data_IF_481658859258
#
_entry.id   IF_481658859258
#
_cell.length_a   1.000
_cell.length_b   1.000
_cell.length_c   1.000
_cell.angle_alpha   90.00
_cell.angle_beta   90.00
_cell.angle_gamma   90.00
#
_symmetry.space_group_name_H-M   'P 1'
#
loop_
_entity.id
_entity.type
_entity.pdbx_description
1 polymer ?
#
# COMPACT_ATOMS: atom_id res chain seq x y z
N UNK A 1 -32.25 50.46 33.09
CA UNK A 1 -31.83 50.51 31.67
C UNK A 1 -31.01 49.29 31.77
N UNK A 2 -30.87 48.11 31.56
CA UNK A 2 -29.50 47.79 31.42
C UNK A 2 -29.54 46.53 29.52
N UNK A 3 -29.18 47.02 29.19
CA UNK A 3 -29.08 46.07 27.84
C UNK A 3 -28.07 44.77 27.70
N UNK A 4 -29.01 43.86 28.01
CA UNK A 4 -28.37 42.27 27.83
C UNK A 4 -28.12 42.33 26.05
N UNK A 5 -26.50 41.97 25.88
CA UNK A 5 -26.09 41.54 24.20
C UNK A 5 -26.17 40.07 24.42
N UNK A 6 -26.72 39.67 23.76
CA UNK A 6 -26.98 38.33 23.23
C UNK A 6 -25.62 37.79 22.11
N UNK A 7 -24.64 37.12 22.85
CA UNK A 7 -23.77 36.96 21.84
C UNK A 7 -24.10 35.37 21.31
N UNK A 8 -24.68 35.15 20.14
CA UNK A 8 -24.86 34.19 19.39
C UNK A 8 -23.78 33.70 18.27
N UNK A 9 -22.99 32.31 19.13
CA UNK A 9 -22.10 31.76 18.92
C UNK A 9 -22.45 31.02 17.25
N UNK A 10 -22.14 31.20 16.25
CA UNK A 10 -22.70 30.63 15.55
C UNK A 10 -21.48 29.50 15.27
N UNK A 11 -21.66 28.11 15.75
CA UNK A 11 -20.70 26.60 15.20
C UNK A 11 -20.89 26.52 13.76
N UNK A 12 -20.29 26.89 13.01
CA UNK A 12 -19.92 26.27 11.70
C UNK A 12 -19.56 24.96 11.41
N UNK A 13 -20.23 24.13 11.30
CA UNK A 13 -20.32 22.89 10.94
C UNK A 13 -19.35 23.12 9.30
N UNK A 14 -18.01 22.81 9.59
CA UNK A 14 -17.73 22.33 8.61
C UNK A 14 -17.66 21.06 8.06
N UNK A 15 -18.19 20.78 6.94
CA UNK A 15 -18.57 20.05 6.13
C UNK A 15 -16.69 19.66 5.38
N UNK A 16 -16.52 18.97 5.79
CA UNK A 16 -15.55 18.38 5.18
C UNK A 16 -15.70 17.72 3.71
N UNK A 17 -16.07 17.48 3.13
CA UNK A 17 -16.73 16.71 1.61
C UNK A 17 -15.21 16.03 1.44
N UNK A 18 -15.37 14.70 2.23
CA UNK A 18 -13.84 14.09 1.90
C UNK A 18 -14.79 12.67 0.55
N UNK A 19 -13.31 13.36 -0.52
CA UNK A 19 -13.70 12.68 -1.69
C UNK A 19 -13.18 11.63 -1.14
N UNK A 20 -13.84 10.31 -1.76
CA UNK A 20 -13.28 9.25 -1.36
C UNK A 20 -12.13 8.92 -2.62
N UNK A 21 -10.99 8.99 -2.26
CA UNK A 21 -9.81 8.59 -2.44
C UNK A 21 -9.25 7.28 -2.69
N UNK A 22 -9.13 6.96 -4.54
CA UNK A 22 -8.13 5.58 -4.43
C UNK A 22 -7.60 5.37 -3.04
N UNK A 23 -6.97 4.14 -3.07
CA UNK A 23 -6.28 3.49 -1.55
C UNK A 23 -4.91 3.48 -2.74
N UNK A 24 -3.89 3.56 -1.71
CA UNK A 24 -2.55 3.70 -1.77
C UNK A 24 -1.94 2.88 -2.70
N UNK A 25 -2.76 1.58 -2.88
CA UNK A 25 -2.43 0.22 -3.83
C UNK A 25 -2.72 0.56 -5.52
N UNK A 26 -3.78 2.02 -5.43
CA UNK A 26 -4.50 1.91 -6.61
C UNK A 26 -3.24 2.90 -6.99
N UNK A 27 -2.14 3.69 -6.53
CA UNK A 27 -1.28 4.55 -6.51
C UNK A 27 -0.77 3.93 -7.54
N UNK A 28 0.02 3.10 -6.15
CA UNK A 28 1.65 2.61 -6.31
C UNK A 28 1.35 1.56 -6.35
N UNK A 29 2.49 0.94 -7.26
CA UNK A 29 2.75 -0.43 -7.89
C UNK A 29 4.12 -1.69 -6.80
N UNK A 30 4.28 -0.54 -5.84
CA UNK A 30 5.52 -1.08 -4.55
C UNK A 30 5.34 0.45 -3.65
N UNK A 31 4.63 -0.31 -1.96
CA UNK A 31 5.12 -0.13 -1.09
C UNK A 31 5.63 -0.22 -0.39
N UNK A 32 6.65 0.04 0.64
CA UNK A 32 7.75 -0.97 1.33
C UNK A 32 8.00 0.60 2.46
N UNK A 33 7.88 -0.18 3.45
CA UNK A 33 7.52 0.85 5.06
C UNK A 33 9.43 1.32 5.48
N UNK A 34 9.62 0.30 5.40
CA UNK A 34 11.19 -0.01 5.65
C UNK A 34 12.29 0.12 5.07
N UNK A 35 13.26 -0.23 4.62
CA UNK A 35 14.46 -0.31 3.57
C UNK A 35 13.67 -1.46 2.22
N UNK A 36 14.07 -0.77 1.25
CA UNK A 36 13.84 -1.35 0.08
C UNK A 36 15.67 -1.90 -0.24
N UNK A 37 16.03 -3.22 0.09
CA UNK A 37 17.33 -4.00 -0.30
C UNK A 37 17.14 -5.14 -1.29
N UNK A 38 16.88 -4.84 -2.47
CA UNK A 38 16.63 -5.96 -3.69
C UNK A 38 17.61 -6.69 -3.56
N UNK A 39 18.03 -8.05 -4.03
CA UNK A 39 18.98 -9.03 -3.96
C UNK A 39 19.75 -8.75 -5.35
N UNK A 40 19.02 -8.32 -6.46
CA UNK A 40 19.40 -8.57 -7.87
C UNK A 40 18.64 -7.35 -8.64
N UNK A 41 18.75 -7.46 -9.51
CA UNK A 41 18.34 -6.43 -10.44
C UNK A 41 16.42 -6.27 -10.50
N UNK A 42 16.36 -5.39 -9.78
CA UNK A 42 14.53 -4.86 -9.67
C UNK A 42 14.22 -3.62 -10.17
N UNK A 43 13.32 -4.00 -11.33
CA UNK A 43 12.37 -3.12 -12.34
C UNK A 43 10.83 -3.20 -11.48
N UNK A 44 10.70 -1.76 -11.46
CA UNK A 44 9.01 -1.32 -11.21
C UNK A 44 8.85 -0.35 -12.22
N UNK A 45 7.36 -1.09 -12.56
CA UNK A 45 6.72 -0.60 -13.31
C UNK A 45 6.04 0.76 -13.31
N UNK A 46 5.42 0.36 -12.39
CA UNK A 46 4.66 2.12 -11.59
C UNK A 46 5.19 3.16 -10.27
N UNK A 47 4.13 3.71 -9.85
CA UNK A 47 5.02 4.11 -8.85
C UNK A 47 5.26 3.47 -7.68
N UNK A 48 6.27 3.95 -7.11
CA UNK A 48 7.38 3.51 -6.00
C UNK A 48 7.42 4.33 -4.64
N UNK A 49 7.11 3.86 -3.08
CA UNK A 49 6.83 4.77 -2.21
C UNK A 49 8.29 3.69 -1.38
N UNK A 50 9.07 4.45 -1.04
CA UNK A 50 10.20 3.43 0.14
C UNK A 50 10.09 4.70 1.49
N UNK A 51 9.84 3.81 2.84
CA UNK A 51 9.89 4.52 3.94
C UNK A 51 11.30 4.62 4.30
N UNK A 52 11.98 3.75 4.53
CA UNK A 52 13.19 3.87 4.57
C UNK A 52 14.22 3.81 3.55
N UNK A 53 15.53 3.24 3.40
CA UNK A 53 16.48 3.37 2.53
C UNK A 53 16.27 2.95 1.22
N UNK A 54 17.05 3.48 0.14
CA UNK A 54 16.94 2.55 -1.38
C UNK A 54 18.49 2.00 -1.20
N UNK A 55 18.25 0.86 -1.11
CA UNK A 55 20.19 -0.31 -1.31
C UNK A 55 19.61 -0.96 -2.39
N UNK A 56 20.48 -1.85 -2.47
CA UNK A 56 20.85 -2.81 -3.64
C UNK A 56 21.69 -2.00 -5.02
N UNK A 57 21.30 -2.47 -6.05
CA UNK A 57 22.61 -2.73 -7.45
C UNK A 57 21.45 -2.31 -8.74
N UNK A 58 21.37 -1.20 -9.26
CA UNK A 58 20.98 -0.42 -10.76
C UNK A 58 19.56 -1.29 -10.80
N UNK A 59 18.85 -0.18 -9.79
CA UNK A 59 17.79 -0.38 -9.64
C UNK A 59 17.00 0.03 -10.94
N UNK A 60 15.66 -0.26 -11.45
CA UNK A 60 14.78 0.61 -12.39
C UNK A 60 13.80 0.96 -11.94
N UNK A 61 13.28 2.04 -12.13
CA UNK A 61 11.58 2.45 -11.83
C UNK A 61 10.40 2.85 -12.47
N UNK A 62 9.71 3.16 -12.57
CA UNK A 62 8.76 3.46 -13.65
C UNK A 62 8.63 3.58 -15.12
N UNK A 63 9.16 1.96 -15.30
CA UNK A 63 9.54 1.38 -16.64
C UNK A 63 8.38 1.44 -17.43
N UNK A 64 6.98 1.71 -16.86
CA UNK A 64 5.66 1.45 -18.00
C UNK A 64 4.82 2.55 -17.65
N UNK A 65 5.38 4.02 -16.78
CA UNK A 65 4.79 4.94 -16.57
C UNK A 65 5.22 5.87 -18.30
N UNK A 66 4.18 6.61 -18.57
CA UNK A 66 4.12 7.91 -19.74
C UNK A 66 5.75 8.94 -19.19
N UNK A 67 6.61 8.68 -19.80
CA UNK A 67 7.56 9.60 -20.23
C UNK A 67 7.76 11.09 -19.87
N UNK A 68 6.12 11.80 -20.21
CA UNK A 68 6.07 12.91 -20.21
C UNK A 68 5.58 13.48 -18.97
N UNK A 69 5.57 12.69 -17.73
CA UNK A 69 5.44 12.80 -16.32
C UNK A 69 6.22 14.01 -15.41
N UNK A 70 5.86 14.90 -14.59
CA UNK A 70 6.70 15.60 -13.71
C UNK A 70 6.10 15.89 -12.56
N UNK A 71 5.40 14.50 -12.26
CA UNK A 71 4.90 13.89 -10.67
C UNK A 71 6.96 13.35 -10.49
N UNK A 72 6.36 12.80 -8.67
CA UNK A 72 7.64 12.24 -8.33
C UNK A 72 6.61 10.91 -8.60
N UNK A 73 7.42 9.70 -9.22
CA UNK A 73 6.76 8.78 -9.39
C UNK A 73 7.82 7.55 -8.39
N UNK A 74 8.50 7.80 -7.73
CA UNK A 74 9.53 7.40 -6.70
C UNK A 74 9.80 8.65 -5.61
N UNK A 75 9.22 7.53 -4.23
CA UNK A 75 9.53 8.59 -3.06
C UNK A 75 10.39 7.88 -2.14
N UNK A 76 11.49 8.12 -1.77
CA UNK A 76 12.19 7.67 -0.69
C UNK A 76 12.52 8.47 0.64
N UNK A 77 11.79 7.91 2.16
CA UNK A 77 11.92 8.73 2.70
C UNK A 77 13.41 8.87 3.14
N UNK A 78 14.37 7.63 3.35
CA UNK A 78 15.28 7.58 3.56
C UNK A 78 16.56 8.15 2.78
N UNK A 79 17.65 7.56 2.90
CA UNK A 79 19.09 7.69 2.28
C UNK A 79 18.92 6.77 0.88
N UNK A 80 19.29 7.60 -0.39
CA UNK A 80 19.81 7.18 -1.63
C UNK A 80 21.48 6.06 -1.40
N UNK A 81 20.99 4.37 -1.11
CA UNK A 81 22.69 4.23 -0.94
C UNK A 81 22.34 3.11 -2.13
N UNK A 82 22.03 2.61 -3.29
CA UNK A 82 21.81 1.97 -4.13
C UNK A 82 22.95 2.50 -4.97
N UNK A 83 23.94 1.02 -5.48
CA UNK A 83 25.06 1.14 -6.24
C UNK A 83 24.93 0.94 -7.52
N UNK A 84 25.84 1.39 -8.06
CA UNK A 84 25.90 0.94 -10.03
C UNK A 84 24.58 2.43 -10.36
N UNK A 85 24.25 2.01 -11.71
CA UNK A 85 23.06 3.36 -12.17
C UNK A 85 21.39 2.98 -11.87
N UNK A 86 21.27 3.79 -10.76
CA UNK A 86 20.05 3.78 -10.81
C UNK A 86 19.14 4.85 -12.15
N UNK A 87 18.09 3.83 -12.29
CA UNK A 87 17.17 4.60 -13.43
C UNK A 87 15.77 4.68 -13.18
N UNK A 88 15.37 6.18 -13.33
CA UNK A 88 14.13 6.61 -13.33
C UNK A 88 13.01 7.09 -14.87
N UNK A 89 12.70 6.33 -15.45
CA UNK A 89 11.97 5.69 -16.44
C UNK A 89 10.92 7.50 -16.64
N UNK A 90 10.10 7.51 -16.02
CA UNK A 90 9.57 8.63 -15.89
C UNK A 90 8.94 8.76 -14.89
N UNK A 91 8.95 10.64 -14.09
CA UNK A 91 8.49 11.58 -13.43
C UNK A 91 9.93 11.67 -12.50
N UNK A 92 10.13 12.22 -11.28
CA UNK A 92 11.02 12.47 -10.63
C UNK A 92 10.81 11.85 -9.29
N UNK A 93 12.27 11.71 -9.08
CA UNK A 93 12.19 10.70 -7.55
C UNK A 93 12.85 11.81 -6.86
N UNK A 94 12.32 12.19 -5.71
CA UNK A 94 11.81 12.52 -4.24
C UNK A 94 12.72 11.87 -3.44
N UNK A 95 13.59 12.49 -2.48
CA UNK A 95 14.36 11.52 -1.47
C UNK A 95 13.96 12.67 0.13
N UNK A 96 14.18 12.33 0.65
CA UNK A 96 14.80 12.86 2.85
C UNK A 96 15.80 12.45 3.12
N UNK A 97 16.22 11.62 3.15
CA UNK A 97 17.68 11.43 3.51
C UNK A 97 19.20 12.00 2.77
N UNK A 98 20.15 11.63 2.65
CA UNK A 98 21.30 11.88 1.93
C UNK A 98 21.31 11.00 0.73
N UNK A 99 22.14 11.69 -0.27
CA UNK A 99 22.26 11.30 -1.57
C UNK A 99 23.73 10.50 -1.90
N UNK A 100 23.62 9.41 -1.82
CA UNK A 100 25.04 8.91 -1.75
C UNK A 100 25.10 7.84 -3.12
N UNK A 101 24.07 8.01 -4.01
CA UNK A 101 24.35 7.53 -5.65
C UNK A 101 25.73 7.34 -6.33
N UNK A 102 26.23 6.70 -7.38
CA UNK A 102 27.22 7.05 -7.74
C UNK A 102 26.75 7.48 -9.00
N UNK A 103 25.44 7.16 -9.70
CA UNK A 103 25.01 8.03 -10.86
C UNK A 103 23.82 7.38 -10.55
N UNK A 104 22.78 8.13 -11.24
CA UNK A 104 21.54 8.56 -11.89
C UNK A 104 20.93 8.74 -13.26
N UNK A 105 20.15 7.83 -14.06
CA UNK A 105 19.96 8.17 -15.29
C UNK A 105 18.12 8.30 -14.95
N UNK A 106 17.29 9.32 -15.76
CA UNK A 106 16.10 9.66 -15.93
C UNK A 106 15.91 9.60 -17.25
N UNK A 107 16.74 8.48 -18.06
CA UNK A 107 16.54 7.68 -19.03
C UNK A 107 15.55 8.58 -20.00
N UNK A 108 15.74 9.61 -20.82
CA UNK A 108 15.05 10.57 -21.91
C UNK A 108 13.45 10.56 -21.10
N UNK A 109 13.22 10.59 -19.79
CA UNK A 109 11.66 11.03 -19.09
C UNK A 109 11.68 12.97 -19.34
N UNK A 110 10.73 13.66 -18.47
CA UNK A 110 10.44 14.76 -18.97
C UNK A 110 11.72 15.73 -18.42
N UNK A 111 12.26 15.05 -17.58
CA UNK A 111 13.62 15.43 -17.02
C UNK A 111 14.85 16.09 -17.45
N UNK A 112 15.01 14.70 -18.71
CA UNK A 112 15.78 15.01 -19.47
C UNK A 112 17.74 14.27 -19.13
N UNK A 113 17.66 13.56 -18.82
CA UNK A 113 18.87 12.90 -19.10
C UNK A 113 19.71 13.09 -17.56
N UNK A 114 20.62 13.01 -17.29
CA UNK A 114 21.79 12.81 -15.61
C UNK A 114 21.01 13.38 -14.37
N UNK A 115 20.47 13.05 -13.30
CA UNK A 115 20.44 13.42 -11.78
C UNK A 115 19.33 14.67 -12.40
N UNK A 116 18.81 15.23 -13.31
CA UNK A 116 17.94 16.08 -13.42
C UNK A 116 16.30 16.17 -12.80
N UNK A 117 15.84 14.80 -12.63
CA UNK A 117 14.90 13.85 -12.00
C UNK A 117 14.94 14.33 -10.77
N UNK A 118 16.12 14.35 -9.72
CA UNK A 118 16.38 13.88 -8.27
C UNK A 118 16.36 15.83 -7.53
N UNK A 119 15.54 15.25 -6.57
CA UNK A 119 15.23 16.30 -5.62
C UNK A 119 14.98 16.21 -4.22
N UNK A 120 15.52 16.74 -3.31
CA UNK A 120 15.51 16.56 -2.03
C UNK A 120 13.90 17.27 -1.33
N UNK A 121 13.53 16.59 -0.60
CA UNK A 121 11.94 16.95 0.18
C UNK A 121 11.84 16.78 1.54
N UNK A 122 11.54 17.10 2.38
CA UNK A 122 10.88 17.09 3.66
C UNK A 122 9.37 16.23 3.64
N UNK A 123 9.05 15.88 5.20
CA UNK A 123 7.78 15.11 5.12
C UNK A 123 7.61 13.54 4.96
N UNK A 124 8.67 13.18 4.03
CA UNK A 124 8.51 11.74 3.12
C UNK A 124 7.90 10.77 4.57
N UNK A 125 8.63 10.79 5.94
CA UNK A 125 8.51 9.92 7.19
C UNK A 125 6.98 10.33 7.55
N UNK A 126 6.45 11.52 7.72
CA UNK A 126 5.35 11.50 7.64
C UNK A 126 3.79 10.68 6.98
N UNK A 127 4.35 11.10 5.87
CA UNK A 127 3.92 10.39 4.41
C UNK A 127 4.01 8.85 4.85
N UNK A 128 4.72 8.10 4.92
CA UNK A 128 5.27 6.32 5.61
C UNK A 128 4.33 5.89 6.10
N UNK A 129 4.06 6.87 7.67
CA UNK A 129 3.54 6.65 8.78
C UNK A 129 1.80 6.23 8.48
N UNK A 130 1.46 8.09 7.70
CA UNK A 130 0.18 7.72 7.14
C UNK A 130 -0.49 6.85 6.22
N UNK A 131 0.46 6.36 5.28
CA UNK A 131 0.61 5.32 4.28
C UNK A 131 0.46 4.11 4.55
N UNK A 132 0.94 3.73 5.90
CA UNK A 132 1.43 2.62 6.78
C UNK A 132 -0.15 2.44 7.75
N UNK A 133 -0.66 3.15 8.65
CA UNK A 133 -1.84 3.02 9.03
C UNK A 133 -3.14 3.34 8.85
N UNK A 134 -2.97 3.77 6.94
CA UNK A 134 -4.12 3.55 5.88
C UNK A 134 -4.68 1.94 5.73
N UNK A 135 -2.98 1.69 5.16
CA UNK A 135 -2.74 0.05 4.72
C UNK A 135 -3.23 -0.72 5.77
N UNK A 136 -2.45 -0.66 7.32
CA UNK A 136 -2.90 -1.25 8.39
C UNK A 136 -4.15 -1.72 8.61
N UNK A 137 -4.89 -0.29 8.55
CA UNK A 137 -6.34 -0.56 9.01
C UNK A 137 -7.01 -1.09 7.68
N UNK A 138 -6.86 -0.82 6.35
CA UNK A 138 -7.51 -1.82 5.41
C UNK A 138 -7.23 -3.57 5.38
N UNK A 139 -5.85 -3.28 6.03
CA UNK A 139 -5.41 -5.45 5.96
C UNK A 139 -6.55 -5.40 7.14
N UNK A 140 -6.87 -4.97 8.32
CA UNK A 140 -7.56 -5.19 9.65
C UNK A 140 -8.71 -5.29 9.31
N UNK A 141 -9.34 -4.38 7.98
CA UNK A 141 -10.86 -4.17 7.54
C UNK A 141 -11.00 -5.53 6.91
N UNK A 142 -10.25 -5.91 6.09
CA UNK A 142 -10.67 -6.87 4.79
C UNK A 142 -10.62 -8.65 6.00
N UNK A 143 -9.28 -8.60 7.02
CA UNK A 143 -9.30 -9.55 7.99
C UNK A 143 -10.57 -9.64 8.38
N UNK A 144 -11.46 -8.58 8.78
CA UNK A 144 -12.67 -9.03 9.39
C UNK A 144 -14.01 -9.28 8.83
N UNK A 145 -13.63 -8.87 7.47
CA UNK A 145 -14.90 -9.40 6.57
C UNK A 145 -15.08 -11.22 6.83
N UNK A 146 -16.74 -11.25 6.67
CA UNK A 146 -17.57 -12.71 6.70
C UNK A 146 -17.01 -12.94 5.49
N UNK A 147 -15.99 -14.31 5.00
CA UNK A 147 -15.56 -15.15 3.81
C UNK A 147 -17.13 -15.50 3.28
N UNK A 148 -17.31 -14.77 1.74
CA UNK A 148 -18.80 -15.07 1.16
C UNK A 148 -18.29 -16.29 0.37
N UNK A 149 -17.33 -16.41 -0.06
CA UNK A 149 -16.84 -17.80 -1.19
C UNK A 149 -16.10 -18.99 -0.68
N UNK A 150 -15.85 -19.65 -1.61
CA UNK A 150 -16.05 -21.63 -1.22
C UNK A 150 -14.20 -21.82 -1.31
N UNK A 151 -13.51 -21.99 -0.63
CA UNK A 151 -11.92 -22.50 -0.86
C UNK A 151 -12.24 -24.05 -0.92
N UNK A 152 -11.75 -25.02 -1.97
CA UNK A 152 -11.41 -26.48 -1.93
C UNK A 152 -11.20 -26.78 -3.36
N UNK A 153 -10.25 -28.04 -2.97
CA UNK A 153 -10.44 -28.95 -4.54
C UNK A 153 -9.11 -28.18 -5.39
N UNK A 154 -8.42 -27.15 -4.92
CA UNK A 154 -7.41 -26.16 -6.02
C UNK A 154 -8.14 -25.03 -6.35
N UNK A 155 -9.56 -24.70 -5.94
CA UNK A 155 -10.11 -23.71 -6.33
C UNK A 155 -10.69 -22.66 -5.30
N UNK A 156 -10.66 -21.52 -5.82
CA UNK A 156 -11.86 -20.14 -5.15
C UNK A 156 -12.47 -20.08 -5.98
N UNK A 157 -14.12 -19.96 -5.45
CA UNK A 157 -15.44 -19.77 -6.21
C UNK A 157 -16.33 -19.51 -5.42
N UNK A 158 -16.92 -18.33 -6.24
CA UNK A 158 -17.80 -17.35 -5.50
C UNK A 158 -19.53 -17.74 -6.81
N UNK A 159 -20.67 -17.81 -5.53
CA UNK A 159 -21.87 -18.37 -6.36
C UNK A 159 -22.70 -17.15 -6.14
N UNK A 160 -22.18 -15.84 -5.12
CA UNK A 160 -22.98 -15.02 -4.73
C UNK A 160 -23.22 -14.08 -5.68
N UNK A 161 -23.64 -12.65 -5.69
CA UNK A 161 -24.49 -12.01 -6.30
C UNK A 161 -23.47 -10.18 -5.92
N UNK A 162 -22.50 -10.51 -5.11
CA UNK A 162 -22.50 -9.41 -4.60
C UNK A 162 -21.46 -8.40 -5.50
N UNK A 163 -20.67 -7.56 -5.68
CA UNK A 163 -19.72 -7.07 -6.22
C UNK A 163 -18.32 -7.21 -5.95
N UNK A 164 -18.18 -7.85 -4.41
CA UNK A 164 -17.04 -8.23 -3.97
C UNK A 164 -17.22 -9.79 -3.52
N UNK A 165 -16.13 -10.56 -4.16
CA UNK A 165 -16.04 -12.12 -3.09
C UNK A 165 -14.73 -11.60 -2.27
N UNK A 166 -15.31 -12.61 -0.91
CA UNK A 166 -14.27 -12.76 0.34
C UNK A 166 -14.12 -14.17 0.54
N UNK A 167 -12.23 -14.45 0.66
CA UNK A 167 -11.93 -16.08 0.48
C UNK A 167 -11.26 -15.98 1.85
N UNK A 168 -11.02 -16.87 2.62
CA UNK A 168 -10.59 -17.36 3.78
C UNK A 168 -9.89 -18.40 3.78
N UNK A 169 -8.19 -18.47 3.83
CA UNK A 169 -7.18 -19.59 3.63
C UNK A 169 -6.22 -19.47 4.66
N UNK A 170 -5.62 -20.74 4.97
CA UNK A 170 -4.53 -20.61 5.82
C UNK A 170 -3.34 -20.43 4.84
N UNK A 171 -2.06 -20.17 5.49
CA UNK A 171 -0.94 -20.33 4.29
C UNK A 171 -0.27 -21.44 4.00
N UNK A 172 -0.67 -22.46 5.37
CA UNK A 172 -0.05 -23.83 5.11
C UNK A 172 -1.27 -24.28 3.89
N UNK A 173 -2.68 -24.41 3.90
CA UNK A 173 -2.88 -24.63 2.94
C UNK A 173 -2.78 -23.81 1.43
N UNK A 174 -3.04 -22.79 1.17
CA UNK A 174 -2.52 -21.98 0.07
C UNK A 174 -1.15 -22.52 -0.39
N UNK A 175 -0.36 -22.39 0.11
CA UNK A 175 0.92 -22.89 -0.58
C UNK A 175 1.12 -24.38 -0.48
N UNK A 176 0.26 -25.31 -0.25
CA UNK A 176 0.51 -26.82 -0.90
C UNK A 176 -0.04 -27.41 -1.76
N UNK A 177 -0.74 -26.22 -2.67
CA UNK A 177 -1.67 -26.36 -3.96
C UNK A 177 -1.55 -25.46 -4.81
N UNK A 178 -1.86 -26.45 -6.10
CA UNK A 178 -2.04 -25.19 -7.43
C UNK A 178 -3.40 -24.41 -7.35
N UNK A 179 -3.88 -23.80 -7.69
CA UNK A 179 -5.25 -22.72 -7.51
C UNK A 179 -6.02 -22.03 -8.70
N UNK A 180 -7.05 -22.23 -8.86
CA UNK A 180 -7.51 -21.22 -9.85
C UNK A 180 -8.76 -20.46 -8.99
N UNK A 181 -9.52 -19.87 -10.13
CA UNK A 181 -10.26 -18.92 -9.19
C UNK A 181 -11.51 -18.86 -10.26
N UNK A 182 -12.73 -18.73 -9.70
CA UNK A 182 -14.12 -17.88 -10.32
C UNK A 182 -14.76 -17.51 -9.59
N UNK A 183 -14.28 -16.48 -9.82
CA UNK A 183 -15.13 -14.98 -9.30
C UNK A 183 -17.13 -14.82 -9.30
N UNK A 184 -17.70 -15.54 -9.98
CA UNK A 184 -18.58 -15.70 -10.31
C UNK A 184 -19.17 -14.35 -11.15
N UNK A 185 -20.11 -13.79 -10.69
CA UNK A 185 -20.52 -12.56 -10.54
C UNK A 185 -20.23 -11.17 -10.08
N UNK A 186 -18.83 -11.41 -9.13
CA UNK A 186 -18.40 -10.42 -8.24
C UNK A 186 -17.50 -10.05 -9.27
N UNK A 187 -16.86 -8.93 -9.38
CA UNK A 187 -15.60 -7.81 -10.24
C UNK A 187 -14.51 -7.97 -9.61
N UNK A 188 -14.57 -8.30 -8.02
CA UNK A 188 -13.52 -8.22 -7.23
C UNK A 188 -13.40 -9.34 -6.59
N UNK A 189 -12.01 -9.83 -6.05
CA UNK A 189 -11.71 -10.65 -4.91
C UNK A 189 -10.68 -10.23 -3.89
N UNK A 190 -11.06 -10.41 -2.52
CA UNK A 190 -10.27 -10.90 -1.51
C UNK A 190 -10.37 -12.16 -0.90
N UNK A 191 -9.05 -12.58 -0.77
CA UNK A 191 -7.72 -13.41 -0.39
C UNK A 191 -7.80 -13.00 1.00
N UNK A 192 -8.36 -13.26 2.10
CA UNK A 192 -7.36 -13.13 3.75
C UNK A 192 -6.52 -14.59 4.05
N UNK A 193 -5.64 -14.54 3.91
CA UNK A 193 -4.88 -15.45 4.43
C UNK A 193 -3.56 -15.01 5.81
N UNK A 194 -4.04 -16.83 6.43
CA UNK A 194 -3.99 -16.67 7.86
C UNK A 194 -2.41 -17.38 7.59
N UNK A 195 -1.53 -16.75 9.41
CA UNK A 195 -0.21 -17.18 8.92
C UNK A 195 1.11 -16.17 9.28
N UNK A 196 2.32 -16.22 9.90
CA UNK A 196 3.02 -15.71 10.61
C UNK A 196 4.24 -15.79 9.61
N UNK A 197 5.15 -16.69 9.64
CA UNK A 197 5.89 -17.15 8.57
C UNK A 197 5.82 -18.24 7.11
N UNK A 198 5.40 -17.47 6.66
CA UNK A 198 4.84 -18.30 4.47
C UNK A 198 5.72 -18.06 3.80
N UNK A 199 5.99 -19.59 3.12
CA UNK A 199 6.94 -19.25 2.11
C UNK A 199 6.28 -20.88 1.07
N UNK A 200 6.12 -20.42 -0.04
CA UNK A 200 5.94 -20.33 -1.04
C UNK A 200 7.18 -21.12 -1.91
N UNK A 201 7.33 -22.40 -1.67
CA UNK A 201 8.98 -23.34 -2.09
C UNK A 201 8.73 -23.66 -3.77
N UNK A 202 8.14 -22.65 -4.20
CA UNK A 202 7.70 -23.31 -5.90
C UNK A 202 6.34 -24.29 -6.26
N UNK A 203 5.78 -24.80 -5.29
CA UNK A 203 4.55 -25.73 -5.00
C UNK A 203 3.62 -25.26 -5.65
N UNK A 204 3.80 -24.26 -5.62
CA UNK A 204 2.29 -23.39 -5.48
C UNK A 204 2.03 -22.14 -7.21
N UNK A 205 1.03 -22.93 -7.72
CA UNK A 205 0.85 -21.85 -9.22
C UNK A 205 -0.54 -21.38 -8.81
N UNK A 206 -1.14 -20.48 -9.76
CA UNK A 206 -2.15 -19.15 -9.19
C UNK A 206 -2.55 -19.53 -11.37
N UNK A 207 -3.25 -20.44 -11.88
CA UNK A 207 -3.48 -20.68 -12.36
C UNK A 207 -4.80 -20.19 -13.36
N UNK A 208 -6.17 -20.77 -13.86
CA UNK A 208 -7.13 -19.92 -14.81
C UNK A 208 -7.78 -19.29 -13.26
N UNK A 209 -8.29 -18.43 -14.21
CA UNK A 209 -9.35 -17.18 -12.99
C UNK A 209 -8.10 -15.77 -12.84
N UNK A 210 -7.00 -16.38 -12.65
CA UNK A 210 -5.74 -15.18 -12.25
C UNK A 210 -6.07 -14.31 -13.40
N UNK A 211 -5.68 -14.19 -13.95
CA UNK A 211 -5.58 -13.05 -15.24
C UNK A 211 -5.71 -11.63 -15.52
N UNK A 212 -6.76 -11.57 -14.44
CA UNK A 212 -7.59 -10.22 -14.16
C UNK A 212 -7.20 -9.65 -13.15
N UNK A 213 -5.56 -9.18 -13.11
CA UNK A 213 -4.45 -9.19 -11.87
C UNK A 213 -5.11 -7.63 -10.98
N UNK A 214 -5.93 -6.89 -11.54
CA UNK A 214 -6.14 -5.55 -10.55
C UNK A 214 -7.25 -5.98 -10.08
N UNK A 215 -7.74 -7.12 -10.01
CA UNK A 215 -9.35 -7.25 -9.78
C UNK A 215 -9.05 -8.72 -8.42
N UNK A 216 -8.02 -8.59 -7.80
CA UNK A 216 -7.69 -9.48 -6.69
C UNK A 216 -6.12 -8.75 -6.10
N UNK A 217 -7.28 -9.33 -4.41
CA UNK A 217 -6.30 -8.52 -3.52
C UNK A 217 -5.83 -10.24 -2.27
N UNK A 218 -4.49 -10.14 -2.24
CA UNK A 218 -4.27 -10.88 -1.33
C UNK A 218 -4.22 -10.68 0.52
N UNK A 219 -4.48 -10.39 1.05
CA UNK A 219 -4.18 -9.85 2.21
C UNK A 219 -3.43 -10.90 3.31
N UNK A 220 -2.54 -10.76 3.72
CA UNK A 220 -1.60 -11.18 4.67
C UNK A 220 -1.54 -11.03 5.87
N UNK A 221 -2.34 -10.56 6.23
CA UNK A 221 -2.87 -9.63 7.66
C UNK A 221 -2.08 -10.24 8.88
N UNK A 222 -1.28 -11.40 9.39
CA UNK A 222 -0.84 -11.54 10.23
C UNK A 222 1.13 -12.25 9.78
N UNK A 223 1.19 -11.99 8.55
CA UNK A 223 2.71 -12.43 7.88
C UNK A 223 3.80 -11.44 8.34
N UNK A 224 4.42 -12.24 9.43
CA UNK A 224 5.91 -11.65 9.28
C UNK A 224 6.93 -11.61 7.99
N UNK A 225 6.72 -12.76 7.90
CA UNK A 225 7.75 -13.41 6.60
C UNK A 225 6.47 -13.26 5.59
N UNK A 226 7.30 -13.06 3.78
CA UNK A 226 6.38 -13.99 3.02
C UNK A 226 7.07 -14.14 2.17
N UNK A 227 7.79 -15.38 1.43
CA UNK A 227 8.28 -15.70 0.40
C UNK A 227 6.92 -16.22 -0.47
N UNK A 228 6.93 -15.23 -2.11
CA UNK A 228 5.98 -15.52 -2.69
C UNK A 228 6.44 -16.88 -3.77
N UNK A 229 7.54 -17.20 -4.02
CA UNK A 229 8.29 -18.14 -4.61
C UNK A 229 8.32 -18.11 -6.34
N UNK A 230 6.79 -17.90 -7.00
CA UNK A 230 6.48 -18.54 -8.15
C UNK A 230 5.84 -16.91 -8.52
N UNK A 231 5.79 -16.98 -10.06
CA UNK A 231 5.15 -15.66 -10.41
C UNK A 231 4.05 -15.58 -9.60
N UNK A 232 3.45 -14.07 -9.17
CA UNK A 232 2.24 -13.85 -8.83
C UNK A 232 1.63 -13.15 -9.06
N UNK A 233 -0.07 -13.53 -8.84
CA UNK A 233 -0.90 -12.59 -9.79
C UNK A 233 -1.80 -12.11 -8.40
N UNK A 234 -2.18 -10.80 -8.69
CA UNK A 234 -3.11 -9.90 -7.91
C UNK A 234 -2.42 -9.00 -6.91
N UNK A 235 -2.79 -8.00 -6.35
CA UNK A 235 -2.20 -7.34 -5.71
C UNK A 235 -2.10 -7.92 -4.05
N UNK A 236 -0.65 -7.40 -3.27
CA UNK A 236 -0.97 -8.09 -2.08
C UNK A 236 -0.57 -6.72 -1.37
N UNK A 237 -1.29 -7.00 0.20
CA UNK A 237 -1.08 -6.31 1.28
C UNK A 237 -0.76 -6.85 2.83
N UNK A 238 0.72 -6.75 2.92
CA UNK A 238 1.57 -7.68 3.93
C UNK A 238 1.84 -6.79 4.36
N UNK A 239 1.47 -5.36 5.23
CA UNK A 239 2.50 -4.41 5.74
C UNK A 239 3.33 -4.66 6.85
N UNK A 240 3.11 -5.69 7.40
CA UNK A 240 4.25 -6.06 9.06
C UNK A 240 5.17 -6.98 7.73
N UNK A 241 5.14 -7.38 7.17
CA UNK A 241 6.25 -8.83 6.55
C UNK A 241 7.26 -8.02 5.40
N UNK A 242 8.44 -8.96 5.70
CA UNK A 242 9.29 -9.02 4.98
C UNK A 242 9.23 -9.07 4.04
N UNK A 243 8.69 -9.33 2.50
CA UNK A 243 8.65 -10.19 1.20
C UNK A 243 9.57 -9.83 0.37
N UNK A 244 9.52 -11.46 0.20
CA UNK A 244 10.69 -11.80 -0.54
C UNK A 244 10.05 -12.73 -2.13
N UNK A 245 10.67 -12.21 -3.28
CA UNK A 245 10.30 -13.21 -4.37
C UNK A 245 11.40 -13.32 -5.35
N UNK A 246 11.62 -14.17 -6.20
CA UNK A 246 12.62 -14.31 -7.23
C UNK A 246 12.11 -14.34 -8.60
N UNK A 247 10.41 -14.18 -9.11
CA UNK A 247 9.66 -13.88 -10.15
C UNK A 247 9.36 -12.79 -10.28
N UNK A 248 8.77 -12.35 -11.30
CA UNK A 248 7.89 -11.17 -11.40
C UNK A 248 6.11 -11.06 -10.54
N UNK A 249 6.10 -10.47 -10.18
CA UNK A 249 4.92 -9.99 -9.72
C UNK A 249 3.88 -9.14 -10.57
N UNK A 250 2.78 -10.15 -10.47
CA UNK A 250 1.79 -9.00 -10.98
C UNK A 250 0.74 -8.52 -10.00
N UNK A 251 1.49 -6.86 -10.08
CA UNK A 251 0.19 -6.48 -8.79
C UNK A 251 0.91 -4.89 -8.13
N UNK A 252 0.19 -4.78 -7.25
CA UNK A 252 0.63 -3.57 -6.18
C UNK A 252 0.94 -4.33 -5.16
N UNK A 253 2.40 -3.87 -4.41
CA UNK A 253 2.85 -4.63 -3.51
C UNK A 253 2.92 -3.97 -1.73
N UNK A 254 2.03 -4.04 -1.27
CA UNK A 254 2.59 -3.00 0.17
C UNK A 254 3.12 -3.70 1.27
N UNK A 255 4.23 -3.80 1.71
CA UNK A 255 5.33 -4.69 2.90
C UNK A 255 6.51 -3.98 3.78
N UNK A 256 6.23 -4.02 4.79
CA UNK A 256 7.46 -3.72 5.42
C UNK A 256 8.39 -3.80 5.27
N UNK A 257 9.32 -4.91 4.37
CA UNK A 257 10.52 -4.22 3.83
C UNK A 257 10.19 -5.49 2.35
N UNK A 258 11.16 -5.44 1.12
CA UNK A 258 11.37 -6.39 0.18
C UNK A 258 12.84 -6.19 0.13
N UNK A 259 12.80 -7.94 -0.47
CA UNK A 259 14.10 -8.21 -0.80
C UNK A 259 14.59 -8.98 -1.51
N UNK A 260 13.18 -8.97 -2.64
CA UNK A 260 13.34 -9.74 -4.03
C UNK A 260 14.01 -9.24 -4.92
N UNK A 261 13.70 -10.13 -6.33
CA UNK A 261 14.72 -9.42 -7.52
C UNK A 261 12.94 -9.77 -8.35
N UNK A 262 13.78 -9.52 -9.90
CA UNK A 262 12.05 -9.38 -10.86
C UNK A 262 11.63 -8.24 -11.19
N UNK A 263 10.48 -8.16 -11.48
CA UNK A 263 9.37 -7.28 -12.30
C UNK A 263 8.67 -7.33 -11.04
N UNK A 264 8.00 -5.44 -10.57
CA UNK A 264 6.78 -5.54 -9.99
C UNK A 264 6.24 -4.69 -10.89
N UNK A 265 5.00 -5.28 -11.77
CA UNK A 265 4.24 -5.09 -12.78
C UNK A 265 3.55 -4.30 -12.30
N UNK A 266 2.82 -3.13 -13.52
CA UNK A 266 1.85 -1.78 -12.86
C UNK A 266 0.20 -2.79 -13.60
N UNK A 267 -0.34 -3.11 -12.57
CA UNK A 267 -1.54 -3.47 -12.49
C UNK A 267 -2.33 -3.45 -10.87
N UNK A 268 -2.45 -1.83 -10.69
CA UNK A 268 -3.27 -1.57 -9.53
C UNK A 268 -4.20 -2.04 -9.32
N UNK A 269 -4.68 -2.65 -7.92
CA UNK A 269 -5.41 -2.81 -7.19
C UNK A 269 -6.79 -1.87 -7.58
N UNK A 270 -7.95 -2.46 -8.06
CA UNK A 270 -8.84 -1.39 -8.50
C UNK A 270 -10.22 -1.35 -7.87
N UNK A 271 -9.88 -1.97 -6.33
CA UNK A 271 -11.46 -1.83 -5.45
C UNK A 271 -10.89 -0.64 -4.56
N UNK A 272 -12.29 -0.37 -4.16
CA UNK A 272 -12.08 0.83 -3.65
C UNK A 272 -13.27 0.45 -2.69
N UNK A 273 -12.48 0.25 -0.82
CA UNK A 273 -13.20 -0.18 -0.06
C UNK A 273 -14.61 0.85 0.51
N UNK A 274 -16.25 1.13 0.88
CA UNK A 274 -16.67 1.91 1.01
C UNK A 274 -15.84 2.31 2.63
N UNK A 275 -15.93 3.47 2.58
CA UNK A 275 -15.71 4.81 3.74
C UNK A 275 -15.44 3.94 5.09
N UNK A 276 -14.14 3.69 5.60
CA UNK A 276 -13.81 2.98 7.11
C UNK A 276 -14.31 4.39 7.77
N UNK A 277 -15.25 4.30 8.38
CA UNK A 277 -15.54 5.32 9.52
C UNK A 277 -14.28 5.05 10.92
N UNK A 278 -12.85 5.05 10.62
CA UNK A 278 -11.66 4.50 11.68
C UNK A 278 -12.55 5.64 12.55
N UNK A 279 -11.96 4.62 13.94
CA UNK A 279 -12.58 5.24 15.25
C UNK A 279 -11.95 6.11 15.24
N UNK A 280 -12.74 7.56 15.68
CA UNK A 280 -12.43 9.04 15.90
C UNK A 280 -11.53 9.20 16.45
N UNK A 281 -10.29 8.98 16.40
CA UNK A 281 -9.05 9.33 17.97
C UNK A 281 -9.46 10.08 18.74
N UNK A 282 -9.46 9.56 19.96
CA UNK A 282 -10.25 10.24 21.29
C UNK A 282 -9.96 11.87 21.70
N UNK A 283 -10.21 12.18 20.15
CA UNK A 283 -10.25 14.00 19.67
C UNK A 283 -11.46 14.74 20.71
N UNK A 284 -12.85 13.48 20.56
CA UNK A 284 -13.93 13.90 20.70
C UNK A 284 -14.02 13.83 22.28
N UNK A 285 -13.35 12.51 22.92
CA UNK A 285 -12.76 12.49 24.79
C UNK A 285 -12.07 13.78 25.26
N UNK A 286 -11.15 14.13 24.35
CA UNK A 286 -10.29 15.28 24.35
C UNK A 286 -10.90 16.87 24.70
N UNK A 287 -11.63 16.80 23.82
CA UNK A 287 -12.81 18.11 23.79
C UNK A 287 -13.95 17.85 24.96
N UNK A 288 -14.58 17.12 25.04
CA UNK A 288 -15.46 16.69 26.30
C UNK A 288 -14.71 16.81 27.59
N UNK A 289 -13.55 16.26 27.45
CA UNK A 289 -12.69 16.59 28.71
C UNK A 289 -12.28 17.85 29.20
N UNK A 290 -11.98 18.34 27.90
CA UNK A 290 -11.49 20.05 28.00
C UNK A 290 -12.31 21.01 28.27
N UNK A 291 -14.02 20.83 27.71
CA UNK A 291 -14.74 21.21 28.13
C UNK A 291 -15.55 21.28 29.31
N UNK A 292 -15.81 19.89 29.81
CA UNK A 292 -15.09 19.56 31.37
C UNK A 292 -14.68 20.36 32.30
N UNK A 293 -13.27 20.35 32.07
CA UNK A 293 -12.54 21.33 32.83
C UNK A 293 -13.00 23.05 32.70
N UNK A 294 -13.15 23.39 31.87
CA UNK A 294 -13.95 24.96 31.85
C UNK A 294 -15.05 24.76 32.11
N UNK A 295 -15.97 23.89 32.40
CA UNK A 295 -17.39 24.05 33.09
C UNK A 295 -16.71 23.89 34.38
N UNK A 296 -15.94 23.03 35.26
CA UNK A 296 -15.44 22.82 36.39
C UNK A 296 -14.89 24.10 36.56
N UNK A 297 -13.84 24.76 36.41
CA UNK A 297 -13.64 26.32 36.79
C UNK A 297 -14.33 26.78 36.97
N UNK A 298 -15.49 27.47 35.93
CA UNK A 298 -16.57 28.76 36.14
C UNK A 298 -17.29 28.39 36.99
N UNK A 299 -17.72 26.93 37.58
CA UNK A 299 -18.77 26.71 38.96
C UNK A 299 -17.51 26.73 40.33
N UNK A 300 -16.46 27.17 39.75
CA UNK A 300 -15.61 27.49 41.77
C UNK A 300 -15.28 28.15 41.55
N UNK A 301 -15.46 29.72 40.55
CA UNK A 301 -15.63 31.10 40.77
C UNK A 301 -16.69 31.70 40.81
N UNK A 302 -18.04 31.14 40.58
CA UNK A 302 -19.35 31.62 41.14
C UNK A 302 -19.91 31.35 42.75
#
# INVERSE_FOLDING_TARGET
MGFYKNALISAGLLSCSLWASAGPLTDYSLIVFEDLSPSGSLHVHGRTFIGGDLNGSSPEFANALDKSLTLDTVEVAGDLNASGWLKVNAGALAYGGANNLSGVNCNGNAYGGSASCLHQVSGLDDKAASLYDTLKGESIYYAGLAATGNVGGGLFSYAGVDDLAVFEISGADLFNSNWALDLGAASYGIINVSGVNLSNSGATNLNSGFGNYTNILWNFYEADTLNVGNQWKGSVLAVDAVVSTWNDFEGSLAAKSYVGYGQVHNFPWGYTPPEIELPEPSVLLLLLSGLGLLGWRRARSA
#
